data_IF_162071683262
#
_entry.id   IF_162071683262
#
_cell.length_a   1.000
_cell.length_b   1.000
_cell.length_c   1.000
_cell.angle_alpha   90.00
_cell.angle_beta   90.00
_cell.angle_gamma   90.00
#
_symmetry.space_group_name_H-M   'P 1'
#
loop_
_entity.id
_entity.type
_entity.pdbx_description
1 polymer ?
#
# COMPACT_ATOMS: atom_id res chain seq x y z
N UNK A 1 -13.77 -11.11 -12.11
CA UNK A 1 -14.01 -10.08 -11.11
C UNK A 1 -13.44 -9.32 -11.01
N UNK A 2 -13.66 -8.08 -11.28
CA UNK A 2 -12.63 -6.66 -11.11
C UNK A 2 -12.80 -6.25 -9.55
N UNK A 3 -11.88 -6.78 -8.46
CA UNK A 3 -11.66 -6.04 -7.15
C UNK A 3 -10.97 -4.51 -7.38
N UNK A 4 -11.66 -3.69 -6.69
CA UNK A 4 -10.99 -2.21 -6.57
C UNK A 4 -10.38 -2.21 -5.02
N UNK A 5 -9.58 -1.30 -5.27
CA UNK A 5 -9.13 -1.00 -3.40
C UNK A 5 -8.62 0.44 -3.35
N UNK A 6 -9.42 0.86 -2.30
CA UNK A 6 -9.07 2.20 -2.11
C UNK A 6 -8.03 2.55 -1.13
N UNK A 7 -7.14 3.12 -1.35
CA UNK A 7 -5.33 3.28 -1.05
C UNK A 7 -5.56 4.35 0.15
N UNK A 8 -5.44 3.91 1.27
CA UNK A 8 -5.76 5.53 2.16
C UNK A 8 -4.22 5.73 3.12
N UNK A 9 -3.49 4.89 2.92
CA UNK A 9 -1.93 5.56 3.25
C UNK A 9 -0.89 4.81 2.49
N UNK A 10 -0.95 5.64 1.04
CA UNK A 10 0.55 5.31 0.34
C UNK A 10 2.01 5.55 1.22
N UNK A 11 3.02 4.41 0.73
CA UNK A 11 4.26 5.25 1.09
C UNK A 11 4.45 6.59 0.74
N UNK A 12 4.55 7.76 0.87
CA UNK A 12 4.83 8.82 0.34
C UNK A 12 5.92 8.62 -0.30
N UNK A 13 7.02 8.31 0.09
CA UNK A 13 8.33 9.20 -0.90
C UNK A 13 8.48 8.01 -2.25
N UNK A 14 7.39 7.11 -2.46
CA UNK A 14 7.36 6.26 -3.41
C UNK A 14 6.20 6.82 -4.14
N UNK A 15 5.26 7.68 -4.22
CA UNK A 15 4.06 8.04 -5.14
C UNK A 15 4.40 8.61 -6.33
N UNK A 16 4.55 8.39 -7.40
CA UNK A 16 4.87 8.88 -8.83
C UNK A 16 3.61 8.48 -9.38
N UNK A 17 3.22 10.32 -9.60
CA UNK A 17 1.82 9.86 -10.57
C UNK A 17 2.01 10.48 -11.93
N UNK A 18 1.31 10.04 -13.31
CA UNK A 18 1.31 10.28 -14.56
C UNK A 18 0.34 10.99 -15.68
N UNK A 19 0.23 11.78 -16.33
CA UNK A 19 -0.61 12.04 -17.26
C UNK A 19 -0.32 11.46 -18.61
N UNK A 20 -1.43 10.80 -19.35
CA UNK A 20 -1.02 10.39 -20.61
C UNK A 20 0.55 9.51 -20.58
N UNK A 21 0.71 8.90 -19.71
CA UNK A 21 2.05 8.27 -19.80
C UNK A 21 3.18 9.08 -19.53
N UNK A 22 2.76 10.39 -19.66
CA UNK A 22 4.14 11.35 -18.97
C UNK A 22 4.02 11.63 -17.41
N UNK A 23 5.53 11.14 -16.42
CA UNK A 23 5.41 11.98 -15.01
C UNK A 23 5.12 13.04 -14.65
N UNK A 24 4.84 13.35 -13.58
CA UNK A 24 4.21 14.56 -13.21
C UNK A 24 4.73 15.04 -11.50
N UNK A 25 5.16 16.09 -11.66
CA UNK A 25 5.93 16.78 -10.04
C UNK A 25 4.92 17.67 -9.52
N UNK A 26 3.91 18.17 -10.53
CA UNK A 26 2.99 19.20 -10.27
C UNK A 26 1.75 18.78 -9.80
N UNK A 27 1.84 18.26 -8.32
CA UNK A 27 1.06 17.73 -7.04
C UNK A 27 1.04 17.35 -5.92
N UNK A 28 0.39 17.51 -5.05
CA UNK A 28 0.96 16.92 -3.92
C UNK A 28 0.15 15.83 -3.20
N UNK A 29 0.14 15.24 -2.07
CA UNK A 29 0.10 14.36 -1.45
C UNK A 29 -0.42 14.34 0.30
N UNK A 30 -1.59 14.47 0.45
CA UNK A 30 -1.71 13.93 1.67
C UNK A 30 -1.79 12.58 2.06
N UNK A 31 -0.97 11.93 2.50
CA UNK A 31 -0.62 10.76 3.10
C UNK A 31 -1.49 9.86 4.04
N UNK A 32 -2.14 10.68 4.80
CA UNK A 32 -3.20 10.24 5.82
C UNK A 32 -4.50 9.79 5.17
N UNK A 33 -4.54 10.11 3.75
CA UNK A 33 -5.78 9.92 3.54
C UNK A 33 -5.92 9.16 1.87
N UNK A 34 -4.23 9.31 1.08
CA UNK A 34 -4.25 9.21 -0.27
C UNK A 34 -4.44 9.76 -1.11
N UNK A 35 -4.81 11.62 -1.05
CA UNK A 35 -5.53 12.56 -1.54
C UNK A 35 -4.34 12.90 -2.79
N UNK A 36 -4.28 12.60 -4.32
CA UNK A 36 -3.57 13.28 -5.01
C UNK A 36 -3.96 14.66 -5.36
N UNK A 37 -3.49 15.83 -5.40
CA UNK A 37 -4.03 16.88 -5.68
C UNK A 37 -3.29 17.96 -7.12
N UNK A 38 -3.85 17.89 -8.46
CA UNK A 38 -2.60 18.63 -9.39
C UNK A 38 -2.70 20.16 -8.98
N UNK A 39 -1.70 20.69 -9.35
CA UNK A 39 -1.34 22.16 -9.16
C UNK A 39 -2.60 22.86 -10.53
N UNK A 40 -2.58 22.33 -11.46
CA UNK A 40 -3.27 22.42 -12.80
C UNK A 40 -4.38 21.74 -12.93
N UNK A 41 -5.46 21.79 -13.01
CA UNK A 41 -5.91 20.01 -13.52
C UNK A 41 -5.71 19.97 -15.01
N UNK A 42 -5.48 18.65 -14.68
CA UNK A 42 -5.18 17.50 -16.31
C UNK A 42 -6.47 18.10 -17.03
N UNK A 43 -6.20 17.82 -18.34
CA UNK A 43 -7.06 18.33 -19.78
C UNK A 43 -8.41 17.19 -19.64
N UNK A 44 -9.42 17.58 -19.69
CA UNK A 44 -10.68 16.58 -20.12
C UNK A 44 -9.97 15.06 -21.07
N UNK A 45 -10.08 14.42 -20.40
CA UNK A 45 -10.17 12.50 -21.59
C UNK A 45 -8.68 12.68 -20.91
N UNK A 46 -7.72 13.41 -20.36
CA UNK A 46 -6.43 12.83 -19.81
C UNK A 46 -6.57 11.36 -19.28
N UNK A 47 -5.84 10.43 -19.07
CA UNK A 47 -5.56 9.17 -18.14
C UNK A 47 -4.36 9.58 -17.37
N UNK A 48 -5.13 9.73 -16.04
CA UNK A 48 -4.04 9.64 -14.44
C UNK A 48 -4.03 8.43 -14.48
N UNK A 49 -2.55 7.98 -14.01
CA UNK A 49 -2.29 6.84 -13.60
C UNK A 49 -0.97 7.46 -12.69
N UNK A 50 -1.33 5.95 -11.51
CA UNK A 50 -0.01 6.29 -10.61
C UNK A 50 0.06 5.05 -9.80
N UNK A 51 2.05 4.74 -9.45
CA UNK A 51 2.57 4.10 -9.55
C UNK A 51 2.66 4.24 -7.69
N UNK A 52 3.22 3.21 -6.58
CA UNK A 52 3.11 3.86 -5.14
C UNK A 52 3.64 2.74 -4.55
N UNK A 53 3.92 2.36 -3.23
CA UNK A 53 3.98 1.21 -1.91
C UNK A 53 2.88 1.72 -1.10
N UNK A 54 2.26 0.82 -0.59
CA UNK A 54 1.08 0.90 0.68
C UNK A 54 1.49 -0.68 1.37
N UNK A 55 0.81 0.19 2.43
CA UNK A 55 0.56 -1.19 3.39
C UNK A 55 -1.10 -1.66 3.40
N UNK A 56 -0.94 -3.01 3.64
CA UNK A 56 -1.98 -3.80 4.07
C UNK A 56 -2.52 -3.91 5.71
N UNK A 57 -3.25 -3.30 5.98
CA UNK A 57 -3.26 -3.69 8.03
C UNK A 57 -3.89 -5.37 7.28
N UNK A 58 -3.17 -5.67 8.67
CA UNK A 58 -3.01 -7.55 8.70
C UNK A 58 -3.85 -7.69 10.00
N UNK A 59 -3.54 -8.89 10.67
CA UNK A 59 -4.16 -9.57 11.74
C UNK A 59 -3.24 -11.05 12.16
N UNK A 60 -3.12 -11.39 12.82
CA UNK A 60 -3.19 -13.16 12.77
C UNK A 60 -4.34 -13.65 12.41
N UNK A 61 -4.61 -14.95 11.84
CA UNK A 61 -5.30 -15.42 11.74
C UNK A 61 -5.37 -16.96 12.33
N UNK A 62 -4.78 -16.05 13.51
CA UNK A 62 -4.78 -17.47 14.94
C UNK A 62 -4.58 -16.53 16.17
N UNK A 63 -5.08 -17.19 17.40
CA UNK A 63 -5.05 -17.04 18.18
C UNK A 63 -3.71 -17.52 19.11
N UNK A 64 -2.90 -18.26 18.45
CA UNK A 64 -1.42 -18.56 19.07
C UNK A 64 -0.21 -18.91 17.91
N UNK A 65 0.73 -18.40 17.97
CA UNK A 65 1.75 -18.65 16.88
C UNK A 65 2.77 -19.82 18.10
N UNK A 66 3.06 -20.32 17.28
CA UNK A 66 3.94 -21.79 18.13
C UNK A 66 5.50 -21.26 17.96
N UNK A 67 6.51 -21.18 18.38
CA UNK A 67 7.57 -20.87 18.60
C UNK A 67 8.66 -22.19 18.95
N UNK A 68 9.42 -22.78 17.79
CA UNK A 68 9.94 -24.43 18.16
C UNK A 68 11.59 -23.68 18.22
N UNK A 69 12.20 -24.39 19.93
CA UNK A 69 13.64 -24.17 20.18
C UNK A 69 14.53 -24.81 19.42
N UNK A 70 15.25 -24.74 17.92
CA UNK A 70 15.64 -25.87 17.66
C UNK A 70 16.92 -26.21 18.01
N UNK A 71 18.02 -25.12 18.68
CA UNK A 71 19.07 -25.35 19.36
C UNK A 71 19.21 -23.79 20.43
N UNK A 72 20.40 -24.38 21.12
CA UNK A 72 20.86 -23.12 21.56
C UNK A 72 20.91 -21.99 21.21
N UNK A 73 19.80 -20.94 21.23
CA UNK A 73 20.38 -19.49 20.98
C UNK A 73 19.21 -19.67 19.69
N UNK A 74 18.82 -20.81 18.64
CA UNK A 74 18.14 -20.61 17.72
C UNK A 74 16.50 -20.63 17.79
N UNK A 75 15.86 -19.51 17.25
CA UNK A 75 14.33 -19.93 17.69
C UNK A 75 13.60 -20.11 16.43
N UNK A 76 12.55 -20.55 16.12
CA UNK A 76 11.82 -20.82 14.68
C UNK A 76 10.60 -20.93 14.96
N UNK A 77 9.82 -19.73 13.73
CA UNK A 77 8.62 -19.72 13.81
C UNK A 77 7.84 -20.38 12.27
N UNK A 78 7.51 -21.56 11.90
CA UNK A 78 7.86 -21.90 10.84
C UNK A 78 6.65 -21.70 10.07
N UNK A 79 5.29 -20.76 10.47
CA UNK A 79 4.53 -20.66 9.92
C UNK A 79 3.74 -19.16 11.30
N UNK A 80 3.42 -18.26 10.13
CA UNK A 80 2.64 -16.85 10.79
C UNK A 80 1.63 -16.53 9.64
N UNK A 81 0.68 -17.42 10.05
CA UNK A 81 -0.92 -16.89 9.00
C UNK A 81 -1.46 -15.75 9.35
N UNK A 82 -1.51 -14.86 8.60
CA UNK A 82 -2.05 -13.62 8.68
C UNK A 82 -3.25 -13.34 7.28
N UNK A 83 -4.24 -12.39 7.79
CA UNK A 83 -5.50 -12.28 7.16
C UNK A 83 -5.35 -10.34 6.98
N UNK A 84 -5.67 -10.35 5.55
CA UNK A 84 -5.73 -8.62 5.56
C UNK A 84 -6.92 -7.98 6.88
N UNK A 85 -7.48 -6.78 6.82
CA UNK A 85 -7.78 -6.60 7.92
C UNK A 85 -8.67 -5.27 6.94
N UNK A 86 -10.15 -5.35 6.60
CA UNK A 86 -10.88 -4.48 5.87
C UNK A 86 -11.86 -3.53 6.72
N UNK A 87 -11.07 -2.10 6.64
CA UNK A 87 -12.31 -0.91 7.36
C UNK A 87 -13.59 -1.14 6.64
#
# INVERSE_FOLDING_TARGET
>A
MTHWRTITRPVAGTVKVAINGALRQDWTLDDAIGLVTFTTAPASGAIVTAGFEFDVPVRFDTDSVRVQASTFAAGEVPSVPVIEVRA
#
